data_IF_762059348181
#
_entry.id   IF_762059348181
#
_cell.length_a   1.000
_cell.length_b   1.000
_cell.length_c   1.000
_cell.angle_alpha   90.00
_cell.angle_beta   90.00
_cell.angle_gamma   90.00
#
_symmetry.space_group_name_H-M   'P 1'
#
loop_
_entity.id
_entity.type
_entity.pdbx_description
1 polymer ?
#
# COMPACT_ATOMS: atom_id res chain seq x y z
N UNK A 1 31.68 4.88 8.45
CA UNK A 1 30.10 4.25 8.74
C UNK A 1 29.34 3.55 7.86
N UNK A 2 29.22 2.41 8.18
CA UNK A 2 28.57 1.55 7.06
C UNK A 2 26.81 1.97 7.29
N UNK A 3 25.71 2.07 6.50
CA UNK A 3 24.78 1.78 6.15
C UNK A 3 24.23 0.97 5.84
N UNK A 4 23.66 0.22 6.32
CA UNK A 4 22.64 -1.34 6.40
C UNK A 4 21.06 -0.64 5.21
N UNK A 5 20.74 -0.49 4.43
CA UNK A 5 19.51 -0.67 3.91
C UNK A 5 18.60 -1.60 3.73
N UNK A 6 19.23 -2.69 4.13
CA UNK A 6 18.38 -3.48 3.61
C UNK A 6 17.51 -4.03 5.04
N UNK A 7 16.12 -3.86 4.95
CA UNK A 7 15.15 -3.96 5.80
C UNK A 7 15.10 -5.64 6.60
N UNK A 8 15.26 -5.62 7.98
CA UNK A 8 15.08 -7.18 7.89
C UNK A 8 13.55 -7.46 7.89
N UNK A 9 13.09 -8.62 8.28
CA UNK A 9 12.18 -9.31 8.01
C UNK A 9 10.49 -8.63 8.50
N UNK A 10 10.91 -8.50 10.09
CA UNK A 10 10.36 -8.23 10.51
C UNK A 10 9.66 -6.56 10.54
N UNK A 11 10.77 -5.64 9.84
CA UNK A 11 10.55 -4.48 9.65
C UNK A 11 9.27 -4.16 8.22
N UNK A 12 9.81 -5.38 7.45
CA UNK A 12 9.47 -5.34 6.31
C UNK A 12 7.94 -5.74 6.27
N UNK A 13 7.51 -6.62 6.72
CA UNK A 13 6.34 -7.20 7.35
C UNK A 13 5.55 -6.51 8.02
N UNK A 14 6.31 -5.53 8.91
CA UNK A 14 5.25 -4.29 9.86
C UNK A 14 4.92 -3.33 8.72
N UNK A 15 5.74 -2.74 7.64
CA UNK A 15 5.58 -2.43 6.47
C UNK A 15 4.43 -2.40 5.79
N UNK A 16 5.01 -3.97 5.30
CA UNK A 16 3.46 -4.62 4.17
C UNK A 16 2.45 -4.31 5.35
N UNK A 17 1.95 -4.60 6.66
CA UNK A 17 0.67 -5.18 6.73
C UNK A 17 0.07 -3.31 7.23
N UNK A 18 1.02 -2.45 7.74
CA UNK A 18 0.49 -0.53 7.66
C UNK A 18 -0.13 -0.54 6.35
N UNK A 19 0.52 -1.06 5.07
CA UNK A 19 0.29 -0.53 3.96
C UNK A 19 -0.60 -1.27 3.52
N UNK A 20 -1.21 -2.84 4.17
CA UNK A 20 -2.44 -3.53 3.89
C UNK A 20 -3.87 -2.51 4.35
N UNK A 21 -3.73 -2.53 5.71
CA UNK A 21 -4.71 -1.80 6.48
C UNK A 21 -5.14 -0.42 5.66
N UNK A 22 -3.78 0.70 5.43
CA UNK A 22 -3.91 1.69 4.65
C UNK A 22 -4.66 0.89 3.00
N UNK A 23 -4.58 0.35 2.89
CA UNK A 23 -5.38 -0.06 1.38
C UNK A 23 -6.86 -0.14 1.85
N UNK A 24 -7.13 -0.92 3.26
CA UNK A 24 -8.62 -1.42 2.98
C UNK A 24 -9.51 -0.35 3.50
N UNK A 25 -8.28 0.94 4.45
CA UNK A 25 -9.27 2.33 4.50
C UNK A 25 -9.49 2.95 3.02
N UNK A 26 -8.65 3.24 1.93
CA UNK A 26 -8.93 3.69 1.16
C UNK A 26 -9.83 2.87 0.23
N UNK A 27 -9.67 1.57 0.13
CA UNK A 27 -11.03 0.71 -0.52
C UNK A 27 -12.49 1.22 0.41
N UNK A 28 -12.44 1.26 1.53
CA UNK A 28 -13.82 2.19 2.08
C UNK A 28 -14.04 3.24 1.55
N UNK A 29 -13.05 4.08 1.38
CA UNK A 29 -13.63 5.56 1.17
C UNK A 29 -13.64 5.49 -0.51
N UNK A 30 -13.57 4.89 -1.10
CA UNK A 30 -13.52 4.60 -2.75
C UNK A 30 -15.10 4.25 -2.59
N UNK A 31 -15.61 2.64 -2.10
CA UNK A 31 -16.96 2.67 -1.82
C UNK A 31 -17.85 3.77 -1.97
N UNK A 32 -17.78 4.37 -0.15
CA UNK A 32 -18.37 5.64 0.11
C UNK A 32 -18.36 6.54 -0.97
N UNK A 33 -17.31 6.86 -1.83
CA UNK A 33 -17.37 8.05 -2.76
C UNK A 33 -18.21 7.75 -4.20
N UNK A 34 -18.08 6.07 -4.29
CA UNK A 34 -18.79 5.94 -5.49
C UNK A 34 -20.49 5.94 -4.86
N UNK A 35 -20.42 5.47 -3.76
CA UNK A 35 -22.18 5.37 -2.93
C UNK A 35 -22.62 7.02 -3.18
N UNK A 36 -22.22 7.95 -2.73
CA UNK A 36 -21.92 9.02 -3.45
C UNK A 36 -22.22 9.66 -4.86
N UNK A 37 -21.35 9.02 -5.58
CA UNK A 37 -21.44 9.47 -6.83
C UNK A 37 -20.59 10.81 -6.87
N UNK A 38 -19.44 10.87 -5.69
CA UNK A 38 -18.74 12.12 -6.47
C UNK A 38 -16.87 11.64 -6.97
N UNK A 39 -17.72 11.93 -8.50
CA UNK A 39 -16.53 11.70 -9.19
C UNK A 39 -15.03 11.67 -8.76
N UNK A 40 -14.54 13.20 -8.52
CA UNK A 40 -13.48 13.57 -8.25
C UNK A 40 -12.77 12.49 -6.94
N UNK A 41 -13.80 12.31 -6.07
CA UNK A 41 -13.20 11.58 -4.86
C UNK A 41 -12.66 10.12 -5.54
N UNK A 42 -13.53 9.45 -6.21
CA UNK A 42 -13.60 8.36 -7.14
C UNK A 42 -12.19 8.11 -7.49
N UNK A 43 -11.71 9.07 -8.40
CA UNK A 43 -10.79 9.27 -9.18
C UNK A 43 -9.47 9.20 -7.77
N UNK A 44 -9.58 10.30 -6.98
CA UNK A 44 -8.50 10.21 -6.69
C UNK A 44 -7.97 9.28 -5.53
N UNK A 45 -9.23 8.24 -5.15
CA UNK A 45 -8.82 7.16 -3.73
C UNK A 45 -8.49 6.05 -4.94
N UNK A 46 -8.82 5.87 -6.27
CA UNK A 46 -8.49 4.51 -6.97
C UNK A 46 -6.82 4.88 -7.45
N UNK A 47 -6.52 6.42 -7.76
CA UNK A 47 -4.91 6.55 -7.71
C UNK A 47 -4.45 6.21 -6.51
N UNK A 48 -4.57 6.49 -5.31
CA UNK A 48 -4.20 6.04 -4.23
C UNK A 48 -4.16 4.37 -3.90
N UNK A 49 -5.35 4.00 -4.42
CA UNK A 49 -5.42 2.56 -3.84
C UNK A 49 -4.25 1.88 -5.15
N UNK A 50 -4.11 2.02 -6.48
CA UNK A 50 -3.13 1.44 -7.21
C UNK A 50 -1.75 1.84 -6.63
N UNK A 51 -1.44 3.56 -5.83
CA UNK A 51 -0.16 3.11 -5.52
C UNK A 51 -0.07 2.63 -4.58
N UNK A 52 -0.42 2.24 -3.99
CA UNK A 52 -0.55 1.70 -2.14
C UNK A 52 -0.14 -0.22 -2.77
N UNK A 53 -0.80 -0.23 -3.44
CA UNK A 53 -0.95 -1.56 -4.35
C UNK A 53 0.38 -1.87 -4.76
N UNK A 54 1.00 -1.26 -5.68
CA UNK A 54 2.36 -0.95 -6.40
C UNK A 54 2.95 -1.14 -5.49
N UNK A 55 3.53 -0.33 -4.23
CA UNK A 55 4.17 -0.31 -3.07
C UNK A 55 4.31 -1.84 -2.49
N UNK A 56 3.18 -2.53 -2.17
CA UNK A 56 2.66 -3.61 -1.20
C UNK A 56 3.71 -4.80 -2.10
N UNK A 57 3.37 -4.50 -3.77
CA UNK A 57 4.12 -5.49 -4.49
C UNK A 57 5.31 -5.12 -4.79
N UNK A 58 6.00 -4.28 -4.34
CA UNK A 58 7.29 -4.11 -4.69
C UNK A 58 8.08 -4.17 -3.44
N UNK A 59 8.03 -4.21 -2.23
CA UNK A 59 8.35 -4.66 -1.13
C UNK A 59 8.08 -6.49 -0.87
N UNK A 60 6.78 -7.02 -1.35
CA UNK A 60 6.74 -8.40 -1.39
C UNK A 60 8.03 -9.28 -2.44
N UNK A 61 7.79 -8.54 -3.25
CA UNK A 61 8.80 -9.12 -4.07
C UNK A 61 9.79 -9.09 -3.86
N UNK A 62 10.63 -7.62 -3.30
CA UNK A 62 11.70 -8.07 -2.91
C UNK A 62 12.45 -8.81 -1.16
N UNK A 63 11.36 -9.47 -0.66
CA UNK A 63 11.01 -10.30 0.48
C UNK A 63 11.30 -11.19 -0.38
N UNK A 64 10.79 -12.03 -1.76
CA UNK A 64 10.88 -12.97 -1.75
C UNK A 64 12.44 -13.42 -2.75
N UNK A 65 13.11 -12.09 -3.68
CA UNK A 65 14.11 -12.25 -3.77
C UNK A 65 15.35 -12.29 -3.31
N UNK A 66 14.78 -12.19 -1.53
CA UNK A 66 15.64 -12.06 -0.38
C UNK A 66 16.42 -14.07 -0.04
N UNK A 67 15.92 -14.52 -0.64
CA UNK A 67 16.12 -16.39 -0.29
C UNK A 67 17.38 -16.67 -0.78
#
# INVERSE_FOLDING_TARGET
MQYNYTLDNDTRFTIIFNLKQRQQQIDTLLEQAKKLEVQNAVSYWATESDTLNNAIKTLENQTKLQH
#
